data_IF_697573943489
#
_entry.id   IF_697573943489
#
_cell.length_a   1.000
_cell.length_b   1.000
_cell.length_c   1.000
_cell.angle_alpha   90.00
_cell.angle_beta   90.00
_cell.angle_gamma   90.00
#
_symmetry.space_group_name_H-M   'P 1'
#
loop_
_entity.id
_entity.type
_entity.pdbx_description
1 polymer ?
#
# COMPACT_ATOMS: atom_id res chain seq x y z
N UNK A 1 1.79 9.30 -0.58
CA UNK A 1 0.55 8.41 -0.63
C UNK A 1 1.18 7.12 -0.38
N UNK A 2 0.91 6.14 0.54
CA UNK A 2 1.44 4.96 0.46
C UNK A 2 0.57 4.25 -0.63
N UNK A 3 1.55 3.04 -1.18
CA UNK A 3 0.97 2.18 -2.14
C UNK A 3 0.71 0.85 -1.50
N UNK A 4 -0.65 0.91 -1.08
CA UNK A 4 -1.08 -0.67 0.08
C UNK A 4 -0.70 -1.56 -1.52
N UNK A 5 -0.13 -2.89 -0.98
CA UNK A 5 0.30 -4.03 -1.25
C UNK A 5 -0.76 -5.07 -2.02
N UNK A 6 -1.70 -5.40 -2.32
CA UNK A 6 -2.42 -6.59 -2.70
C UNK A 6 -1.77 -7.58 -3.03
N UNK A 7 -2.09 -8.70 -2.55
CA UNK A 7 -2.21 -10.09 -2.80
C UNK A 7 -3.36 -10.94 -3.34
N UNK A 8 -3.14 -11.45 -3.97
CA UNK A 8 -4.17 -12.70 -4.29
C UNK A 8 -3.67 -14.22 -4.39
N UNK A 9 -4.03 -14.83 -3.05
CA UNK A 9 -3.15 -15.94 -2.45
C UNK A 9 -4.37 -17.23 -2.73
N UNK A 10 -5.32 -17.42 -3.10
CA UNK A 10 -6.89 -18.52 -2.93
C UNK A 10 -7.33 -17.69 -4.72
N UNK A 11 -6.93 -17.12 -5.67
CA UNK A 11 -7.40 -17.30 -6.70
C UNK A 11 -8.20 -18.59 -7.05
N UNK A 12 -9.82 -18.64 -7.59
CA UNK A 12 -9.99 -20.12 -8.04
C UNK A 12 -10.82 -19.22 -9.39
N UNK A 13 -10.85 -20.19 -10.15
CA UNK A 13 -11.50 -19.89 -11.35
C UNK A 13 -12.18 -21.17 -11.94
N UNK A 14 -13.11 -20.74 -12.89
CA UNK A 14 -13.67 -22.06 -13.68
C UNK A 14 -14.43 -21.54 -15.05
N UNK A 15 -14.21 -21.88 -16.19
CA UNK A 15 -14.08 -22.08 -17.66
C UNK A 15 -14.94 -22.77 -18.27
N UNK A 16 -16.19 -21.94 -18.41
CA UNK A 16 -17.46 -22.57 -19.42
C UNK A 16 -18.34 -22.31 -20.40
N UNK A 17 -18.65 -22.81 -20.87
CA UNK A 17 -19.32 -22.93 -22.57
C UNK A 17 -20.94 -22.16 -21.70
N UNK A 18 -21.23 -21.45 -21.68
CA UNK A 18 -22.53 -20.94 -21.25
C UNK A 18 -23.88 -21.72 -22.02
N UNK A 19 -25.23 -22.12 -21.49
CA UNK A 19 -26.38 -22.38 -22.32
C UNK A 19 -26.76 -21.29 -22.88
N UNK A 20 -26.74 -20.77 -24.04
CA UNK A 20 -26.93 -19.21 -24.88
C UNK A 20 -27.31 -19.76 -26.49
N UNK A 21 -28.82 -19.62 -26.25
CA UNK A 21 -29.27 -19.71 -27.90
C UNK A 21 -28.38 -18.98 -28.93
N UNK A 22 -28.45 -19.49 -29.73
CA UNK A 22 -27.59 -18.70 -30.98
C UNK A 22 -28.00 -17.15 -31.31
N UNK A 23 -27.48 -15.81 -30.86
CA UNK A 23 -27.82 -15.06 -31.39
C UNK A 23 -27.49 -14.82 -33.00
N UNK A 24 -28.68 -14.02 -33.76
CA UNK A 24 -28.04 -14.16 -35.11
C UNK A 24 -27.24 -12.51 -34.86
N UNK A 25 -26.42 -13.06 -35.37
CA UNK A 25 -25.18 -11.16 -35.77
C UNK A 25 -25.54 -10.74 -37.18
N UNK A 26 -25.92 -9.95 -37.35
CA UNK A 26 -25.90 -9.09 -38.47
C UNK A 26 -24.99 -7.57 -38.72
N UNK A 27 -24.23 -7.72 -39.54
CA UNK A 27 -23.30 -8.80 -40.21
C UNK A 27 -22.54 -9.54 -40.14
N UNK A 28 -22.82 -10.86 -40.66
CA UNK A 28 -22.69 -12.82 -40.08
C UNK A 28 -20.83 -12.43 -40.31
N UNK A 29 -20.26 -12.63 -39.16
CA UNK A 29 -18.82 -12.21 -39.03
C UNK A 29 -18.15 -13.20 -40.11
N UNK A 30 -16.89 -12.89 -40.47
CA UNK A 30 -16.30 -13.24 -42.24
C UNK A 30 -15.72 -14.75 -41.02
N UNK A 31 -15.54 -14.56 -39.96
CA UNK A 31 -14.74 -15.91 -39.40
C UNK A 31 -15.38 -16.13 -37.81
N UNK A 32 -15.57 -17.71 -37.59
CA UNK A 32 -15.81 -18.38 -36.20
C UNK A 32 -14.80 -17.10 -35.00
N UNK A 33 -15.49 -16.44 -34.40
CA UNK A 33 -15.20 -15.77 -32.98
C UNK A 33 -15.51 -16.50 -31.87
N UNK A 34 -14.77 -16.64 -30.88
CA UNK A 34 -14.76 -16.49 -29.47
C UNK A 34 -15.49 -15.03 -28.59
N UNK A 35 -16.79 -15.41 -28.59
CA UNK A 35 -17.20 -13.82 -27.44
C UNK A 35 -16.67 -14.52 -25.83
N UNK A 36 -15.18 -14.17 -25.02
CA UNK A 36 -15.36 -14.95 -23.86
C UNK A 36 -15.91 -13.54 -22.78
N UNK A 37 -16.38 -13.85 -21.84
CA UNK A 37 -16.81 -12.81 -21.07
C UNK A 37 -16.01 -13.61 -19.49
N UNK A 38 -15.19 -12.40 -19.13
CA UNK A 38 -14.77 -12.86 -17.75
C UNK A 38 -15.65 -12.19 -16.72
N UNK A 39 -15.53 -12.25 -15.26
CA UNK A 39 -16.19 -12.13 -14.13
C UNK A 39 -15.79 -12.51 -13.23
N UNK A 40 -15.03 -10.98 -12.26
CA UNK A 40 -14.65 -11.33 -11.05
C UNK A 40 -15.52 -11.44 -9.93
N UNK A 41 -15.39 -11.53 -8.83
CA UNK A 41 -15.97 -11.71 -7.81
C UNK A 41 -14.88 -11.91 -6.47
N UNK A 42 -14.28 -11.20 -6.19
CA UNK A 42 -13.39 -10.90 -5.08
C UNK A 42 -13.84 -10.43 -3.77
N UNK A 43 -13.81 -11.12 -2.59
CA UNK A 43 -13.38 -10.31 -1.09
C UNK A 43 -12.43 -9.36 -1.12
N UNK A 44 -12.16 -8.71 0.29
CA UNK A 44 -11.17 -8.04 0.31
C UNK A 44 -11.26 -8.08 2.24
N UNK A 45 -9.38 -8.17 2.12
CA UNK A 45 -9.32 -9.00 3.77
C UNK A 45 -7.94 -7.52 4.05
N UNK A 46 -7.73 -7.48 5.19
CA UNK A 46 -6.39 -7.05 5.56
C UNK A 46 -5.94 -7.86 6.36
N UNK A 47 -4.33 -7.43 6.50
CA UNK A 47 -3.61 -7.92 7.26
C UNK A 47 -2.34 -7.21 7.66
N UNK A 48 -3.05 -7.15 8.92
CA UNK A 48 -1.61 -6.29 10.41
C UNK A 48 -0.35 -7.34 10.26
N UNK A 49 0.29 -6.86 9.70
CA UNK A 49 1.66 -7.77 9.55
C UNK A 49 2.02 -7.77 11.21
N UNK A 50 2.17 -6.77 11.86
CA UNK A 50 2.92 -6.64 13.16
C UNK A 50 1.91 -7.79 14.30
N UNK A 51 0.66 -7.82 13.93
CA UNK A 51 -0.26 -8.31 14.98
C UNK A 51 -0.30 -9.96 14.22
N UNK A 52 -0.17 -10.44 12.84
CA UNK A 52 -0.05 -11.30 12.02
C UNK A 52 -1.89 -11.40 11.95
N UNK A 53 -2.25 -10.19 12.27
CA UNK A 53 -3.93 -10.24 12.11
C UNK A 53 -4.93 -10.55 10.83
N UNK A 54 -5.60 -11.08 10.30
CA UNK A 54 -6.76 -10.73 9.36
C UNK A 54 -7.91 -10.35 9.76
N UNK A 55 -8.44 -9.06 9.19
CA UNK A 55 -9.67 -8.30 8.99
C UNK A 55 -10.52 -8.99 7.76
N UNK A 56 -11.82 -9.42 8.08
CA UNK A 56 -12.37 -9.09 6.25
C UNK A 56 -12.53 -8.03 6.49
N UNK A 57 -13.15 -7.69 5.60
CA UNK A 57 -13.32 -6.07 4.73
C UNK A 57 -15.05 -6.43 4.42
N UNK A 58 -15.45 -7.05 4.80
CA UNK A 58 -17.24 -7.09 4.80
C UNK A 58 -18.39 -6.33 4.44
N UNK A 59 -17.62 -4.67 5.02
CA UNK A 59 -19.00 -3.91 5.32
C UNK A 59 -18.49 -3.37 3.56
N UNK A 60 -17.17 -3.50 2.99
CA UNK A 60 -16.70 -2.40 1.65
C UNK A 60 -17.06 -3.06 0.83
N UNK A 61 -17.82 -4.27 1.03
CA UNK A 61 -18.42 -4.91 -0.67
C UNK A 61 -18.02 -5.90 -1.47
N UNK A 62 -18.18 -6.69 -2.29
CA UNK A 62 -17.33 -7.37 -2.82
C UNK A 62 -17.06 -6.84 -4.40
N UNK A 63 -15.77 -6.89 -4.75
CA UNK A 63 -15.45 -6.12 -5.92
C UNK A 63 -16.22 -7.33 -7.13
N UNK A 64 -16.81 -6.73 -7.67
CA UNK A 64 -17.85 -7.48 -8.68
C UNK A 64 -17.43 -6.51 -9.91
N UNK A 65 -16.18 -7.25 -10.89
CA UNK A 65 -16.17 -6.42 -12.16
C UNK A 65 -16.24 -7.27 -13.35
N UNK A 66 -16.97 -7.28 -14.55
CA UNK A 66 -16.42 -8.20 -15.09
C UNK A 66 -16.17 -7.56 -17.07
N UNK A 67 -15.59 -7.90 -17.65
CA UNK A 67 -15.33 -7.56 -19.41
C UNK A 67 -15.80 -8.76 -19.91
N UNK A 68 -16.00 -8.02 -21.27
CA UNK A 68 -15.85 -9.00 -22.46
C UNK A 68 -15.57 -8.49 -23.89
N UNK A 69 -14.79 -9.27 -24.46
CA UNK A 69 -14.01 -9.02 -25.70
C UNK A 69 -14.28 -10.50 -26.91
N UNK A 70 -14.67 -9.82 -27.90
CA UNK A 70 -14.39 -11.08 -28.83
C UNK A 70 -12.82 -11.06 -29.93
N UNK A 71 -12.73 -12.35 -30.15
CA UNK A 71 -11.48 -12.48 -30.85
C UNK A 71 -11.56 -14.04 -31.66
N UNK A 72 -11.06 -13.72 -32.74
CA UNK A 72 -10.90 -15.00 -33.72
C UNK A 72 -10.44 -16.15 -33.00
N UNK A 73 -11.05 -17.21 -33.04
CA UNK A 73 -11.32 -18.51 -33.02
C UNK A 73 -9.54 -19.05 -33.08
N UNK A 74 -9.22 -18.84 -34.29
CA UNK A 74 -7.64 -18.99 -34.98
C UNK A 74 -6.64 -18.63 -33.63
N UNK A 75 -6.65 -17.45 -32.92
CA UNK A 75 -5.96 -16.88 -31.92
C UNK A 75 -5.72 -18.34 -30.96
N UNK A 76 -6.56 -18.87 -30.48
CA UNK A 76 -6.21 -19.73 -29.57
C UNK A 76 -5.04 -20.99 -29.88
N UNK A 77 -4.95 -20.77 -31.02
CA UNK A 77 -3.52 -21.96 -31.44
C UNK A 77 -1.93 -21.38 -31.66
N UNK A 78 -1.92 -20.32 -30.74
CA UNK A 78 -0.97 -19.26 -30.69
C UNK A 78 -1.23 -19.00 -28.68
N UNK A 79 -0.53 -19.27 -28.30
CA UNK A 79 -0.40 -18.79 -26.62
C UNK A 79 -0.12 -17.72 -26.31
N UNK A 80 1.10 -16.71 -27.20
CA UNK A 80 1.93 -15.42 -27.45
C UNK A 80 0.38 -14.29 -27.45
N UNK A 81 -0.24 -14.82 -28.58
CA UNK A 81 -1.07 -14.13 -29.09
C UNK A 81 -2.53 -13.98 -28.49
N UNK A 82 -2.89 -15.05 -27.88
CA UNK A 82 -4.01 -14.87 -26.64
C UNK A 82 -3.43 -14.21 -24.92
N UNK A 83 -2.18 -14.91 -24.80
CA UNK A 83 -1.18 -13.65 -24.03
C UNK A 83 -1.86 -11.70 -24.51
N UNK A 84 -1.31 -11.80 -25.57
CA UNK A 84 -1.53 -9.98 -26.34
C UNK A 84 -3.12 -9.92 -25.97
N UNK A 85 -4.12 -10.83 -26.67
CA UNK A 85 -5.35 -10.17 -26.53
C UNK A 85 -5.93 -10.45 -25.15
N UNK A 86 -5.47 -11.38 -24.15
CA UNK A 86 -6.17 -10.82 -22.78
C UNK A 86 -5.44 -10.48 -21.97
N UNK A 87 -4.27 -10.42 -22.27
CA UNK A 87 -3.27 -9.07 -21.07
C UNK A 87 -4.10 -7.98 -20.52
N UNK A 88 -4.16 -7.09 -21.78
CA UNK A 88 -4.97 -5.75 -21.68
C UNK A 88 -6.32 -6.03 -20.68
N UNK A 89 -7.19 -6.85 -20.87
CA UNK A 89 -8.46 -7.36 -20.35
C UNK A 89 -8.18 -7.79 -19.32
N UNK A 90 -7.42 -8.69 -18.55
CA UNK A 90 -6.45 -8.84 -17.04
C UNK A 90 -6.30 -7.37 -16.24
N UNK A 91 -5.49 -6.75 -17.38
CA UNK A 91 -5.30 -5.26 -16.87
C UNK A 91 -6.42 -4.82 -16.24
N UNK A 92 -7.50 -4.23 -16.95
CA UNK A 92 -8.36 -3.64 -16.41
C UNK A 92 -8.96 -4.00 -15.67
N UNK A 93 -9.23 -5.80 -15.93
CA UNK A 93 -9.88 -6.09 -14.29
C UNK A 93 -8.78 -6.32 -12.96
N UNK A 94 -7.76 -5.49 -13.14
CA UNK A 94 -6.74 -5.19 -11.90
C UNK A 94 -6.33 -6.65 -11.95
N UNK A 95 -5.92 -7.35 -12.53
CA UNK A 95 -5.03 -8.57 -12.70
C UNK A 95 -3.71 -8.74 -12.85
N UNK A 96 -2.68 -9.29 -12.47
CA UNK A 96 -1.23 -9.40 -13.13
C UNK A 96 -1.44 -10.45 -14.23
N UNK A 97 -1.76 -10.45 -15.44
CA UNK A 97 -1.71 -11.27 -16.63
C UNK A 97 -0.23 -12.08 -16.38
N UNK A 98 0.92 -11.86 -15.83
CA UNK A 98 2.10 -12.29 -15.77
C UNK A 98 1.88 -13.21 -14.39
N UNK A 99 0.95 -12.97 -13.75
CA UNK A 99 0.91 -13.49 -12.09
C UNK A 99 0.64 -15.48 -12.61
N UNK A 100 1.53 -16.36 -12.03
CA UNK A 100 0.80 -17.73 -12.07
C UNK A 100 -0.43 -18.40 -11.98
N UNK A 101 -0.93 -17.55 -11.34
CA UNK A 101 -2.53 -17.82 -11.27
C UNK A 101 -3.48 -17.38 -12.69
N UNK A 102 -2.63 -16.47 -13.10
CA UNK A 102 -3.36 -15.46 -14.37
C UNK A 102 -3.09 -16.62 -15.47
N UNK A 103 -1.67 -17.01 -15.76
CA UNK A 103 -1.21 -18.11 -16.44
C UNK A 103 -2.05 -19.20 -17.06
N UNK A 104 -2.91 -19.93 -15.38
CA UNK A 104 -3.45 -20.97 -15.37
C UNK A 104 -4.51 -20.59 -16.46
N UNK A 105 -4.91 -19.70 -15.97
CA UNK A 105 -6.49 -19.00 -16.57
C UNK A 105 -6.87 -19.10 -18.06
N UNK A 106 -5.85 -18.00 -18.56
CA UNK A 106 -5.54 -18.73 -20.24
C UNK A 106 -5.60 -19.94 -20.46
N UNK A 107 -4.61 -20.41 -19.58
CA UNK A 107 -4.36 -21.80 -20.40
C UNK A 107 -5.70 -22.85 -20.85
N UNK A 108 -6.70 -22.53 -19.48
CA UNK A 108 -7.85 -23.13 -19.20
C UNK A 108 -8.56 -22.65 -20.50
N UNK A 109 -8.89 -20.81 -20.52
CA UNK A 109 -9.88 -20.74 -21.47
C UNK A 109 -8.98 -21.33 -23.11
N UNK A 110 -7.82 -21.05 -23.02
CA UNK A 110 -7.61 -21.83 -24.62
C UNK A 110 -7.82 -23.35 -24.28
N UNK A 111 -8.07 -24.08 -23.84
CA UNK A 111 -8.52 -25.81 -23.71
C UNK A 111 -10.17 -25.62 -23.75
N UNK A 112 -10.24 -24.58 -23.49
CA UNK A 112 -12.01 -24.65 -23.35
C UNK A 112 -12.65 -24.09 -24.35
N UNK A 113 -11.75 -23.20 -24.88
CA UNK A 113 -12.18 -22.34 -26.80
C UNK A 113 -12.12 -23.83 -27.55
N UNK A 114 -10.52 -24.05 -27.45
CA UNK A 114 -10.46 -25.28 -28.55
C UNK A 114 -11.25 -26.39 -28.67
N UNK A 115 -11.97 -26.87 -27.19
CA UNK A 115 -12.79 -27.95 -27.19
C UNK A 115 -14.43 -27.11 -27.78
N UNK A 116 -14.68 -26.08 -27.31
CA UNK A 116 -16.29 -25.49 -27.98
C UNK A 116 -16.08 -25.52 -29.25
N UNK A 117 -14.53 -24.92 -29.92
CA UNK A 117 -14.75 -24.98 -31.71
C UNK A 117 -14.70 -26.16 -32.04
N UNK A 118 -14.42 -27.43 -31.33
CA UNK A 118 -14.26 -28.65 -31.85
C UNK A 118 -15.92 -29.45 -31.88
N UNK A 119 -16.69 -28.59 -31.04
CA UNK A 119 -18.05 -29.05 -30.82
C UNK A 119 -19.34 -29.44 -31.81
N UNK A 120 -19.56 -30.67 -31.60
CA UNK A 120 -21.09 -30.84 -32.69
C UNK A 120 -21.96 -29.66 -32.65
N UNK A 121 -22.85 -29.17 -30.76
CA UNK A 121 -23.56 -28.77 -30.70
C UNK A 121 -23.40 -27.77 -31.39
N UNK A 122 -21.75 -27.13 -31.91
CA UNK A 122 -21.36 -25.36 -32.11
C UNK A 122 -21.34 -25.67 -33.82
N UNK A 123 -21.76 -26.32 -34.52
CA UNK A 123 -22.00 -26.61 -35.78
C UNK A 123 -22.22 -25.13 -36.41
N UNK A 124 -22.33 -24.76 -37.27
CA UNK A 124 -22.96 -23.43 -37.50
C UNK A 124 -23.39 -22.66 -37.08
N UNK A 125 -22.76 -22.12 -35.79
CA UNK A 125 -22.79 -21.13 -35.23
C UNK A 125 -21.41 -20.42 -35.04
N UNK A 126 -21.27 -19.00 -35.70
CA UNK A 126 -19.74 -17.94 -36.05
C UNK A 126 -19.87 -17.49 -34.70
N UNK A 127 -20.64 -17.37 -33.91
CA UNK A 127 -19.94 -16.72 -32.22
C UNK A 127 -20.07 -17.76 -31.26
N UNK A 128 -18.79 -18.22 -30.53
CA UNK A 128 -18.72 -19.38 -29.51
C UNK A 128 -18.65 -18.49 -28.16
N UNK A 129 -19.83 -18.67 -27.51
CA UNK A 129 -19.70 -17.79 -26.00
C UNK A 129 -18.76 -18.58 -25.38
N UNK A 130 -18.10 -18.51 -24.52
CA UNK A 130 -17.36 -18.89 -23.48
C UNK A 130 -17.34 -17.66 -22.00
N UNK A 131 -17.59 -18.62 -20.57
CA UNK A 131 -17.74 -17.74 -19.54
C UNK A 131 -16.33 -18.19 -19.10
N UNK A 132 -15.43 -17.59 -18.26
CA UNK A 132 -14.70 -17.11 -17.27
C UNK A 132 -15.25 -16.71 -15.99
N UNK A 133 -15.43 -17.13 -14.86
CA UNK A 133 -15.70 -16.86 -13.45
C UNK A 133 -14.22 -16.83 -12.68
N UNK A 134 -13.90 -16.02 -11.93
CA UNK A 134 -12.63 -16.03 -11.27
C UNK A 134 -13.43 -15.32 -9.58
N UNK A 135 -13.23 -15.81 -8.72
CA UNK A 135 -12.96 -15.40 -7.33
C UNK A 135 -12.18 -16.05 -6.18
N UNK A 136 -12.13 -15.17 -5.21
CA UNK A 136 -10.74 -14.91 -4.45
C UNK A 136 -11.06 -14.24 -3.03
N UNK A 137 -9.71 -13.59 -2.35
CA UNK A 137 -9.97 -12.85 -1.64
C UNK A 137 -8.62 -11.75 -2.42
N UNK A 138 -8.46 -10.47 -2.10
CA UNK A 138 -7.71 -9.66 -2.10
C UNK A 138 -7.24 -9.09 -0.70
N UNK A 139 -5.82 -9.44 -0.17
CA UNK A 139 -5.65 -9.22 1.00
C UNK A 139 -4.44 -8.21 0.75
N UNK A 140 -4.76 -6.94 0.91
CA UNK A 140 -3.80 -5.49 1.80
C UNK A 140 -3.23 -6.10 3.07
N UNK A 141 -2.11 -5.57 2.39
CA UNK A 141 -0.96 -5.89 3.25
C UNK A 141 -0.74 -4.35 4.05
N UNK A 142 -0.80 -4.31 5.00
CA UNK A 142 -0.55 -3.15 6.29
C UNK A 142 0.58 -3.46 7.02
N UNK A 143 1.71 -2.69 6.47
CA UNK A 143 2.47 -2.58 7.31
C UNK A 143 3.03 -1.37 8.23
N UNK A 144 2.83 -1.07 9.70
CA UNK A 144 3.01 -0.26 10.44
C UNK A 144 4.19 0.65 10.64
N UNK A 145 5.05 0.47 9.40
CA UNK A 145 6.80 1.51 9.79
C UNK A 145 6.03 2.28 9.37
N UNK A 146 5.25 3.07 8.50
CA UNK A 146 4.45 4.51 8.45
C UNK A 146 3.51 5.06 10.01
N UNK A 147 3.21 4.03 10.81
CA UNK A 147 1.99 3.96 11.61
C UNK A 147 3.49 3.97 13.15
N UNK A 148 4.64 3.60 13.11
CA UNK A 148 5.31 3.70 14.05
C UNK A 148 6.06 5.09 14.43
N UNK A 149 6.33 5.87 12.88
CA UNK A 149 6.40 7.14 12.76
C UNK A 149 5.89 8.04 13.46
N UNK A 150 4.49 8.25 13.14
CA UNK A 150 3.11 8.72 14.20
C UNK A 150 2.56 8.33 15.56
N UNK A 151 2.89 7.22 15.67
CA UNK A 151 3.02 6.76 17.41
C UNK A 151 4.51 7.08 18.34
N UNK A 152 5.47 7.46 17.26
CA UNK A 152 6.93 7.70 18.10
C UNK A 152 6.59 9.58 18.17
N UNK A 153 6.20 10.38 17.31
CA UNK A 153 6.46 11.64 16.82
C UNK A 153 5.09 11.79 18.19
N UNK A 154 3.69 11.52 18.02
CA UNK A 154 3.09 11.22 19.15
C UNK A 154 3.55 11.32 20.38
N UNK A 155 4.07 10.15 20.30
CA UNK A 155 4.65 9.70 21.79
C UNK A 155 5.72 10.66 22.57
N UNK A 156 6.10 11.34 21.69
CA UNK A 156 7.75 12.51 21.89
C UNK A 156 7.02 13.75 22.06
N UNK A 157 5.78 14.24 21.32
CA UNK A 157 5.15 15.11 21.88
C UNK A 157 4.70 15.38 22.73
N UNK A 158 3.76 13.98 23.25
CA UNK A 158 2.90 13.92 24.78
C UNK A 158 3.76 14.06 25.95
N UNK A 159 5.31 13.77 25.75
CA UNK A 159 6.21 13.20 26.45
C UNK A 159 6.89 15.19 26.94
N UNK A 160 6.91 15.32 25.51
CA UNK A 160 7.21 17.12 25.64
C UNK A 160 6.47 18.02 26.73
N UNK A 161 4.99 17.74 26.19
CA UNK A 161 4.11 18.69 26.58
C UNK A 161 3.36 18.29 28.50
N UNK A 162 3.47 16.67 28.80
CA UNK A 162 3.61 16.36 29.97
C UNK A 162 4.85 16.71 31.00
N UNK A 163 6.11 16.96 30.07
CA UNK A 163 7.50 17.36 31.42
C UNK A 163 6.99 19.16 31.17
N UNK A 164 6.47 19.88 29.60
CA UNK A 164 6.28 21.15 29.80
C UNK A 164 4.88 21.16 31.55
N UNK A 165 4.07 20.42 31.40
CA UNK A 165 2.86 21.22 32.05
C UNK A 165 3.26 21.07 33.51
N UNK A 166 3.98 19.58 33.91
CA UNK A 166 4.43 19.08 34.87
C UNK A 166 5.20 20.12 35.61
N UNK A 167 5.77 21.62 35.02
CA UNK A 167 6.55 22.47 35.42
C UNK A 167 7.94 22.28 35.98
N UNK A 168 8.69 21.44 35.51
CA UNK A 168 9.56 20.72 35.73
C UNK A 168 9.57 19.66 37.14
N UNK A 169 8.92 19.83 37.72
CA UNK A 169 8.56 19.14 39.31
C UNK A 169 9.85 19.83 40.04
N UNK A 170 10.05 20.82 39.16
CA UNK A 170 10.56 21.74 40.29
C UNK A 170 9.85 22.48 41.81
N UNK A 171 10.63 22.08 42.42
CA UNK A 171 10.24 22.45 43.58
C UNK A 171 10.56 23.54 44.21
N UNK A 172 10.16 24.68 44.46
CA UNK A 172 10.57 26.36 44.68
C UNK A 172 11.57 26.13 45.72
N UNK A 173 13.06 26.58 45.45
CA UNK A 173 13.92 26.35 46.48
C UNK A 173 12.94 27.45 47.81
N UNK A 174 12.78 27.00 49.24
CA UNK A 174 13.02 28.05 50.57
C UNK A 174 13.99 29.19 50.41
N UNK A 175 13.75 30.41 50.18
CA UNK A 175 14.73 31.37 50.31
C UNK A 175 16.08 31.36 51.13
N UNK A 176 15.66 30.65 52.47
CA UNK A 176 16.50 30.34 53.53
C UNK A 176 17.72 29.06 53.38
N UNK A 177 17.93 28.22 52.00
CA UNK A 177 18.34 27.72 51.54
C UNK A 177 18.82 28.35 49.96
N UNK A 178 18.77 29.30 49.29
CA UNK A 178 19.14 29.83 48.69
C UNK A 178 20.01 30.94 49.16
N UNK A 179 19.74 31.65 50.15
CA UNK A 179 21.03 32.72 50.95
C UNK A 179 21.86 31.58 51.72
N UNK A 180 21.32 30.34 52.09
CA UNK A 180 22.73 29.60 52.88
C UNK A 180 23.77 29.15 51.98
N UNK A 181 23.36 29.13 50.71
CA UNK A 181 24.12 28.75 49.63
C UNK A 181 25.13 29.68 48.96
N UNK A 182 24.22 30.81 48.89
CA UNK A 182 24.73 32.30 48.72
C UNK A 182 26.19 32.70 49.41
N UNK A 183 25.80 32.59 50.99
CA UNK A 183 26.86 32.52 51.65
C UNK A 183 27.63 31.70 51.62
N UNK A 184 27.52 30.54 51.25
CA UNK A 184 29.21 29.07 51.12
C UNK A 184 29.73 30.00 49.80
N UNK A 185 29.22 30.51 49.28
CA UNK A 185 30.29 31.41 48.09
C UNK A 185 30.81 32.86 48.59
N UNK A 186 31.26 32.46 49.36
CA UNK A 186 32.60 34.08 49.77
C UNK A 186 33.56 33.40 49.19
N UNK A 187 33.47 34.23 47.96
CA UNK A 187 35.05 34.64 47.15
C UNK A 187 35.75 35.73 47.92
N UNK A 188 36.51 35.02 49.02
CA UNK A 188 37.77 35.78 49.46
C UNK A 188 38.34 36.58 48.35
N UNK A 189 37.95 37.96 48.88
CA UNK A 189 38.89 38.84 48.31
C UNK A 189 40.00 39.28 48.77
N UNK A 190 40.90 38.49 48.09
CA UNK A 190 42.38 38.52 48.72
C UNK A 190 42.83 39.64 48.76
N UNK A 191 42.70 40.40 50.18
CA UNK A 191 43.78 41.45 50.46
C UNK A 191 45.22 41.18 50.34
N UNK A 192 46.07 41.52 49.86
CA UNK A 192 47.38 41.77 50.03
C UNK A 192 47.99 42.94 50.24
N UNK A 193 48.25 43.43 51.06
CA UNK A 193 49.20 44.71 51.44
C UNK A 193 50.50 44.51 50.96
N UNK A 194 50.77 45.77 50.14
CA UNK A 194 52.05 46.11 50.82
C UNK A 194 52.69 47.13 49.85
N UNK A 195 53.16 48.00 50.54
CA UNK A 195 53.85 49.06 50.51
C UNK A 195 54.99 49.38 50.00
N UNK A 196 55.21 50.51 49.98
CA UNK A 196 57.02 51.06 49.21
C UNK A 196 56.94 51.33 48.00
N UNK A 197 56.77 53.01 47.73
CA UNK A 197 58.27 53.71 47.25
C UNK A 197 58.65 53.77 46.00
N UNK A 198 58.60 54.47 45.10
CA UNK A 198 59.91 55.54 44.78
C UNK A 198 59.51 57.02 43.35
N UNK A 199 59.86 57.57 43.99
CA UNK A 199 59.95 59.06 43.66
C UNK A 199 60.61 59.63 42.19
N UNK A 200 59.79 60.79 41.84
CA UNK A 200 60.53 61.70 40.85
C UNK A 200 59.41 62.16 39.62
N UNK A 201 58.85 63.17 39.48
CA UNK A 201 59.88 64.66 39.06
C UNK A 201 59.22 65.77 39.54
N UNK A 202 60.18 66.65 39.49
CA UNK A 202 59.71 68.42 39.98
C UNK A 202 59.76 69.02 38.95
N UNK A 203 58.83 70.07 38.80
CA UNK A 203 58.52 71.49 38.28
C UNK A 203 58.20 71.81 37.17
N UNK A 204 57.06 72.75 36.59
CA UNK A 204 57.02 73.71 36.46
C UNK A 204 56.66 74.33 35.75
N UNK A 205 55.92 75.63 35.06
CA UNK A 205 55.24 76.79 35.18
C UNK A 205 53.66 77.12 34.48
N UNK A 206 53.38 77.40 34.04
CA UNK A 206 52.84 78.75 35.29
C UNK A 206 51.67 79.69 34.93
N UNK A 207 51.13 80.55 35.34
CA UNK A 207 50.17 81.72 34.70
C UNK A 207 49.02 81.62 34.47
#
# INVERSE_FOLDING_TARGET
MASAIYYCNDLQHIVYQPLTEPEIFYPTPPFVQIELNIALQFGFRRHYCLTDQFVDLDDEGMLLSQETIRFDLRALKNCDRIHQILGPMLVRLRLNPNARPCRAIIKEIIRQGVSIGTSESNKGRQVLPLQAVLWGTFVEQVNEEEEDQVLIERALEESASEFESSNYNMVPAKESSVKKMLQRVRVESAECDKKGEEKNQEKAFGS
#
